data_IF_222402766255
#
_entry.id   IF_222402766255
#
_cell.length_a   1.000
_cell.length_b   1.000
_cell.length_c   1.000
_cell.angle_alpha   90.00
_cell.angle_beta   90.00
_cell.angle_gamma   90.00
#
_symmetry.space_group_name_H-M   'P 1'
#
loop_
_entity.id
_entity.type
_entity.pdbx_description
1 polymer ?
#
# COMPACT_ATOMS: atom_id res chain seq x y z
N UNK A 1 5.93 -24.62 3.49
CA UNK A 1 5.29 -23.27 3.66
C UNK A 1 3.85 -23.06 2.30
N UNK A 2 3.07 -22.25 2.55
CA UNK A 2 1.86 -21.96 2.20
C UNK A 2 2.28 -21.37 0.27
N UNK A 3 1.85 -21.26 -0.95
CA UNK A 3 2.36 -20.86 -2.14
C UNK A 3 2.49 -19.41 -1.53
N UNK A 4 1.46 -18.71 -1.00
CA UNK A 4 1.68 -17.17 -0.70
C UNK A 4 2.96 -16.61 0.06
N UNK A 5 3.54 -17.63 1.01
CA UNK A 5 4.74 -16.86 1.70
C UNK A 5 5.37 -16.89 0.62
N UNK A 6 5.93 -18.17 -0.06
CA UNK A 6 7.03 -18.52 -0.94
C UNK A 6 7.06 -17.75 -2.07
N UNK A 7 5.66 -16.54 -2.69
CA UNK A 7 5.49 -15.84 -3.68
C UNK A 7 6.20 -14.35 -2.94
N UNK A 8 6.17 -14.21 -1.55
CA UNK A 8 6.48 -13.39 -0.36
C UNK A 8 8.10 -13.16 -0.67
N UNK A 9 8.51 -14.58 -0.41
CA UNK A 9 9.98 -14.71 -0.05
C UNK A 9 10.37 -14.22 -1.19
N UNK A 10 10.04 -14.73 -2.47
CA UNK A 10 10.58 -14.61 -3.89
C UNK A 10 10.52 -13.02 -4.58
N UNK A 11 9.56 -11.86 -3.80
CA UNK A 11 9.54 -10.74 -4.10
C UNK A 11 9.86 -9.81 -3.17
N UNK A 12 10.63 -9.83 -2.15
CA UNK A 12 10.81 -8.87 -0.76
C UNK A 12 12.19 -8.07 -1.41
N UNK A 13 12.72 -8.71 -2.49
CA UNK A 13 14.13 -7.86 -2.67
C UNK A 13 13.62 -6.33 -4.09
N UNK A 14 12.33 -6.87 -4.68
CA UNK A 14 11.98 -6.28 -5.93
C UNK A 14 11.70 -5.13 -5.96
N UNK A 15 12.34 -4.07 -6.94
CA UNK A 15 11.96 -2.92 -6.28
C UNK A 15 11.18 -2.87 -6.27
N UNK A 16 9.85 -1.45 -5.68
CA UNK A 16 8.44 -1.07 -5.95
C UNK A 16 8.00 -0.71 -7.32
N UNK A 17 6.78 -0.88 -7.80
CA UNK A 17 5.79 -0.93 -8.52
C UNK A 17 6.29 0.52 -9.24
N UNK A 18 6.03 0.85 -10.11
CA UNK A 18 6.39 1.61 -11.31
C UNK A 18 5.66 3.06 -10.87
N UNK A 19 4.48 2.93 -10.54
CA UNK A 19 3.40 3.75 -10.04
C UNK A 19 4.08 4.43 -8.85
N UNK A 20 4.61 3.63 -7.92
CA UNK A 20 5.24 4.06 -6.75
C UNK A 20 6.38 4.61 -7.16
N UNK A 21 7.38 4.64 -7.86
CA UNK A 21 8.60 5.36 -8.44
C UNK A 21 8.23 6.26 -8.52
N UNK A 22 7.18 6.59 -9.77
CA UNK A 22 6.93 8.43 -10.10
C UNK A 22 5.92 8.50 -8.94
N UNK A 23 5.60 8.37 -7.94
CA UNK A 23 5.10 9.55 -7.09
C UNK A 23 6.24 9.97 -5.96
N UNK A 24 7.43 8.40 -5.88
CA UNK A 24 8.69 9.40 -5.26
C UNK A 24 9.39 10.03 -6.08
N UNK A 25 9.70 9.81 -7.71
CA UNK A 25 10.02 10.93 -8.10
C UNK A 25 9.90 12.30 -8.34
N UNK A 26 8.00 12.49 -8.00
CA UNK A 26 7.37 13.65 -7.56
C UNK A 26 7.73 14.46 -6.69
N UNK A 27 7.65 15.95 -6.60
CA UNK A 27 8.01 17.02 -5.40
C UNK A 27 7.24 17.18 -4.76
N UNK A 28 6.85 15.90 -3.66
CA UNK A 28 5.15 15.99 -2.97
C UNK A 28 6.24 15.76 -1.18
N UNK A 29 6.06 16.42 -0.81
CA UNK A 29 6.33 16.33 0.73
C UNK A 29 5.75 14.82 1.13
N UNK A 30 7.01 14.36 1.81
CA UNK A 30 6.30 12.84 2.02
C UNK A 30 5.02 13.13 3.54
N UNK A 31 4.16 12.39 3.79
CA UNK A 31 3.10 12.07 5.08
C UNK A 31 2.85 10.82 5.26
N UNK A 32 1.65 10.95 5.41
CA UNK A 32 0.73 9.14 5.75
C UNK A 32 0.81 8.73 4.70
N UNK A 33 1.22 7.31 4.07
CA UNK A 33 0.51 6.39 3.77
C UNK A 33 -0.24 5.30 3.95
N UNK A 34 -0.60 4.32 2.99
CA UNK A 34 -1.23 3.27 3.19
C UNK A 34 -1.47 2.54 2.09
N UNK A 35 -0.61 1.13 2.23
CA UNK A 35 -0.18 0.44 1.50
C UNK A 35 -1.05 -0.65 1.44
N UNK A 36 -2.22 -0.72 0.99
CA UNK A 36 -2.77 -1.91 0.79
C UNK A 36 -2.95 -3.38 -0.06
N UNK A 37 -2.46 -4.37 0.32
CA UNK A 37 -2.46 -5.50 -0.05
C UNK A 37 -1.33 -5.58 0.01
N UNK A 38 0.07 -5.35 0.81
CA UNK A 38 1.45 -4.74 1.11
C UNK A 38 2.61 -6.11 0.83
N UNK A 39 2.23 -7.18 0.96
CA UNK A 39 2.60 -8.62 0.78
C UNK A 39 4.00 -8.36 1.55
N UNK A 40 5.26 -8.69 0.93
CA UNK A 40 6.26 -8.72 1.61
C UNK A 40 7.01 -7.40 1.40
N UNK A 41 5.71 -6.27 0.90
CA UNK A 41 6.63 -4.79 1.53
C UNK A 41 7.18 -4.40 0.61
N UNK A 42 7.34 -4.23 -0.58
CA UNK A 42 7.87 -4.02 -1.95
C UNK A 42 8.24 -2.50 -1.96
N UNK A 43 6.49 -2.07 -1.98
CA UNK A 43 6.24 -0.83 -2.09
C UNK A 43 6.46 -0.27 -0.28
N UNK A 44 6.07 -0.77 0.62
CA UNK A 44 6.16 0.38 1.89
C UNK A 44 7.35 0.14 2.21
N UNK A 45 8.63 -0.20 2.12
CA UNK A 45 9.81 -0.20 2.35
C UNK A 45 10.22 0.89 1.19
N UNK A 46 10.39 0.92 0.13
CA UNK A 46 11.07 2.24 -0.15
C UNK A 46 10.10 3.43 -0.27
N UNK A 47 8.70 3.50 0.22
CA UNK A 47 7.93 4.41 0.94
C UNK A 47 8.95 4.95 2.17
N UNK A 48 9.14 3.98 2.88
CA UNK A 48 9.05 3.96 4.40
C UNK A 48 11.10 5.07 4.15
N UNK A 49 11.47 4.47 3.49
CA UNK A 49 12.83 4.97 3.18
C UNK A 49 13.40 6.10 2.47
N UNK A 50 12.16 6.95 1.71
CA UNK A 50 11.98 7.86 1.29
C UNK A 50 10.72 9.16 2.11
N UNK A 51 11.22 8.86 3.29
CA UNK A 51 10.46 9.30 4.52
C UNK A 51 9.12 9.48 5.02
N UNK A 52 8.25 8.71 4.27
CA UNK A 52 6.83 8.16 4.49
C UNK A 52 6.83 7.65 5.81
N UNK A 53 5.22 7.66 6.57
CA UNK A 53 5.31 7.09 7.44
C UNK A 53 3.97 6.04 6.88
N UNK A 54 4.40 5.09 6.90
CA UNK A 54 3.53 4.16 6.45
C UNK A 54 2.44 3.06 6.87
N UNK A 55 1.39 2.98 6.78
CA UNK A 55 0.58 1.93 7.34
C UNK A 55 0.21 0.92 6.52
N UNK A 56 0.59 -0.43 6.50
CA UNK A 56 0.75 -1.41 5.35
C UNK A 56 -0.61 -2.52 6.01
N UNK A 57 -1.42 -2.87 5.00
CA UNK A 57 -2.44 -3.63 5.53
C UNK A 57 -2.32 -4.76 4.36
N UNK A 58 -2.45 -6.16 4.92
CA UNK A 58 -3.28 -7.02 4.14
C UNK A 58 -3.53 -8.25 4.90
N UNK A 59 -4.11 -9.46 4.16
CA UNK A 59 -5.06 -10.24 5.26
C UNK A 59 -3.90 -11.66 5.64
N UNK A 60 -3.25 -11.14 5.36
CA UNK A 60 -1.81 -12.12 5.83
C UNK A 60 -1.13 -11.65 6.38
N UNK A 61 -0.67 -12.36 7.69
CA UNK A 61 0.41 -11.36 9.15
C UNK A 61 2.22 -11.32 8.07
N UNK A 62 2.15 -10.34 7.73
CA UNK A 62 3.39 -10.62 6.68
C UNK A 62 4.81 -9.48 7.45
N UNK A 63 4.21 -9.07 8.74
CA UNK A 63 4.90 -7.42 9.25
C UNK A 63 6.76 -8.21 9.51
N UNK A 64 6.75 -9.70 10.08
CA UNK A 64 8.29 -9.14 10.36
C UNK A 64 9.06 -9.58 9.07
N UNK A 65 8.65 -9.95 8.02
CA UNK A 65 9.36 -9.75 6.84
C UNK A 65 9.28 -8.74 6.21
N UNK A 66 9.11 -7.67 6.74
CA UNK A 66 8.98 -6.41 6.56
C UNK A 66 9.74 -5.38 7.08
N UNK A 67 9.91 -5.98 8.48
CA UNK A 67 10.85 -5.56 9.39
C UNK A 67 12.03 -5.89 9.45
N UNK A 68 12.56 -6.70 8.90
CA UNK A 68 13.40 -7.21 8.80
C UNK A 68 14.73 -6.75 7.65
N UNK A 69 14.11 -5.69 6.84
CA UNK A 69 14.59 -4.74 5.76
C UNK A 69 14.93 -3.42 6.45
N UNK A 70 14.29 -3.07 7.13
CA UNK A 70 14.03 -1.72 7.78
C UNK A 70 15.04 -1.52 9.25
N UNK A 71 15.51 -0.14 9.27
CA UNK A 71 16.64 -0.10 10.40
C UNK A 71 15.48 0.37 11.26
N UNK A 72 16.04 1.07 12.89
CA UNK A 72 15.39 1.24 13.94
C UNK A 72 15.05 2.60 13.42
N UNK A 73 15.32 3.41 12.68
CA UNK A 73 14.69 4.76 12.66
C UNK A 73 13.75 4.93 11.33
N UNK A 74 13.59 3.92 10.58
CA UNK A 74 12.39 3.36 9.51
C UNK A 74 11.77 2.76 10.49
N UNK A 75 11.87 1.42 11.38
CA UNK A 75 10.65 0.79 12.03
C UNK A 75 9.42 1.86 12.95
N UNK A 76 10.45 3.09 13.26
CA UNK A 76 9.29 4.00 13.72
C UNK A 76 8.34 4.84 12.54
N UNK A 77 8.73 4.44 11.49
CA UNK A 77 7.79 5.09 10.56
C UNK A 77 6.72 3.86 9.63
N UNK A 78 6.78 2.45 10.11
CA UNK A 78 6.14 1.39 10.06
C UNK A 78 5.18 0.87 10.80
N UNK A 79 3.50 0.93 10.85
CA UNK A 79 2.97 0.01 10.82
C UNK A 79 2.15 -0.83 9.99
N UNK A 80 1.69 -1.93 10.63
CA UNK A 80 0.99 -3.10 9.79
C UNK A 80 -0.46 -3.27 10.59
N UNK A 81 -1.49 -4.00 9.82
CA UNK A 81 -2.28 -4.32 9.97
C UNK A 81 -2.94 -5.51 9.13
N UNK A 82 -3.50 -6.29 10.16
CA UNK A 82 -4.21 -7.57 9.14
C UNK A 82 -5.59 -7.47 8.99
N UNK A 83 -5.76 -7.15 7.85
CA UNK A 83 -7.46 -6.76 7.46
C UNK A 83 -7.97 -7.04 6.52
N UNK A 84 -9.25 -7.76 6.57
CA UNK A 84 -9.75 -8.29 5.31
C UNK A 84 -10.33 -6.92 4.77
N UNK A 85 -10.37 -6.83 3.07
CA UNK A 85 -10.69 -5.23 2.30
C UNK A 85 -12.22 -5.38 2.33
N UNK A 86 -13.39 -6.65 2.38
CA UNK A 86 -14.07 -6.57 2.90
C UNK A 86 -15.00 -5.49 4.34
N UNK A 87 -14.08 -5.57 5.35
CA UNK A 87 -14.27 -4.86 6.39
C UNK A 87 -13.47 -4.21 7.07
N UNK A 88 -12.28 -3.55 5.87
CA UNK A 88 -11.46 -2.51 6.36
C UNK A 88 -12.16 -1.11 6.69
N UNK A 89 -10.56 -0.98 7.70
CA UNK A 89 -10.75 0.65 8.25
C UNK A 89 -9.63 1.23 7.63
N UNK A 90 -9.73 2.51 7.51
CA UNK A 90 -9.24 3.46 6.76
C UNK A 90 -8.87 4.51 7.67
N UNK A 91 -7.37 4.42 8.09
CA UNK A 91 -7.64 6.44 8.75
C UNK A 91 -7.11 7.35 7.76
N UNK A 92 -7.29 8.31 7.91
CA UNK A 92 -6.45 9.72 7.41
C UNK A 92 -5.61 9.37 6.39
N UNK A 93 -5.01 9.92 5.13
CA UNK A 93 -4.23 9.62 4.81
C UNK A 93 -4.05 10.71 3.28
N UNK A 94 -2.23 10.66 3.23
CA UNK A 94 -2.24 11.79 2.18
C UNK A 94 -1.71 10.92 0.53
N UNK A 95 -2.00 9.63 0.77
CA UNK A 95 -1.51 8.40 -0.40
C UNK A 95 -2.04 7.16 -0.06
N UNK A 96 -2.50 6.25 -0.62
CA UNK A 96 -2.88 5.28 -1.05
C UNK A 96 -2.20 4.51 -2.10
N UNK A 97 -1.78 3.29 -1.63
CA UNK A 97 -1.10 2.19 -2.55
C UNK A 97 -1.48 1.31 -2.46
N UNK A 98 -2.59 0.94 -4.17
CA UNK A 98 -3.42 -0.60 -3.93
C UNK A 98 -2.52 -0.86 -5.56
N UNK A 99 -1.53 -2.55 -5.34
CA UNK A 99 -1.26 -2.55 -6.49
C UNK A 99 -1.48 -4.25 -6.76
N UNK A 100 -2.14 -4.77 -7.26
CA UNK A 100 -2.70 -5.64 -7.97
C UNK A 100 -3.71 -6.35 -6.30
N UNK A 101 -4.04 -5.58 -5.50
CA UNK A 101 -4.72 -6.19 -4.92
C UNK A 101 -6.30 -5.76 -4.46
N UNK A 102 -6.58 -4.82 -5.12
CA UNK A 102 -7.98 -4.66 -5.30
C UNK A 102 -9.49 -5.89 -6.04
N UNK A 103 -8.43 -6.73 -6.82
CA UNK A 103 -9.25 -7.65 -7.04
C UNK A 103 -9.56 -9.17 -6.21
N UNK A 104 -8.95 -8.95 -5.29
CA UNK A 104 -8.99 -9.30 -3.84
C UNK A 104 -10.08 -8.85 -3.10
N UNK A 105 -11.02 -7.86 -3.16
CA UNK A 105 -12.00 -7.36 -2.78
C UNK A 105 -13.59 -8.08 -3.53
N UNK A 106 -14.13 -9.03 -2.66
CA UNK A 106 -15.11 -10.03 -3.61
C UNK A 106 -15.99 -8.43 -4.46
N UNK A 107 -16.92 -8.60 -5.13
CA UNK A 107 -17.73 -7.73 -6.06
C UNK A 107 -18.62 -7.23 -5.29
N UNK A 108 -19.43 -7.88 -3.99
CA UNK A 108 -20.30 -7.72 -3.21
C UNK A 108 -20.16 -6.04 -2.58
N UNK A 109 -18.76 -6.34 -2.09
CA UNK A 109 -18.15 -5.24 -1.09
C UNK A 109 -17.42 -3.82 -1.69
N UNK A 110 -16.89 -4.24 -3.30
CA UNK A 110 -16.41 -2.88 -4.25
C UNK A 110 -16.82 -1.85 -3.51
N UNK A 111 -17.90 -1.38 -4.00
CA UNK A 111 -18.50 -0.18 -4.19
C UNK A 111 -18.28 0.37 -2.64
N UNK A 112 -18.75 -0.23 -1.32
CA UNK A 112 -18.50 0.26 -0.37
C UNK A 112 -16.81 0.53 -0.38
N UNK A 113 -15.81 -0.71 -0.17
CA UNK A 113 -14.78 -0.08 0.01
C UNK A 113 -14.06 0.74 -1.09
N UNK A 114 -14.50 1.18 -2.07
CA UNK A 114 -13.62 2.36 -2.79
C UNK A 114 -14.38 3.51 -2.41
N UNK A 115 -16.12 3.35 -1.77
CA UNK A 115 -15.95 4.49 -0.90
C UNK A 115 -14.87 5.07 0.70
N UNK A 116 -14.44 4.33 0.83
CA UNK A 116 -13.93 4.22 1.80
C UNK A 116 -12.31 4.87 1.72
N UNK A 117 -11.85 4.40 0.68
CA UNK A 117 -10.72 4.98 0.18
C UNK A 117 -11.05 6.55 -0.24
N UNK A 118 -11.71 6.65 -1.06
CA UNK A 118 -12.18 8.03 -1.35
C UNK A 118 -12.40 9.20 -0.03
N UNK A 119 -13.24 8.26 1.12
CA UNK A 119 -13.43 9.12 1.96
C UNK A 119 -12.32 9.23 3.08
N UNK A 120 -11.22 8.91 2.95
CA UNK A 120 -9.98 8.17 4.06
C UNK A 120 -8.73 9.31 3.15
N UNK A 121 -8.92 9.89 1.74
CA UNK A 121 -7.71 10.42 1.00
C UNK A 121 -8.49 11.61 1.66
N UNK A 122 -7.18 12.53 2.00
CA UNK A 122 -7.19 13.94 1.99
C UNK A 122 -7.12 14.70 0.77
N UNK A 123 -7.67 16.24 0.48
CA UNK A 123 -8.17 16.78 -0.14
C UNK A 123 -6.30 17.05 -0.86
N UNK A 124 -6.36 16.97 -2.40
CA UNK A 124 -4.96 17.22 -3.27
C UNK A 124 -4.59 15.97 -3.10
N UNK A 125 -4.83 14.89 -2.42
CA UNK A 125 -3.45 13.85 -2.41
C UNK A 125 -3.60 12.77 -3.70
N UNK A 126 -2.89 11.68 -3.59
CA UNK A 126 -3.07 10.51 -4.46
C UNK A 126 -3.64 9.36 -4.28
N UNK A 127 -4.17 8.74 -5.04
CA UNK A 127 -4.10 7.42 -5.08
C UNK A 127 -3.59 6.80 -6.06
N UNK A 128 -2.49 5.28 -5.66
CA UNK A 128 -2.13 5.06 -7.18
C UNK A 128 -2.20 3.61 -6.94
N UNK A 129 -3.26 2.96 -7.66
CA UNK A 129 -3.51 1.62 -7.91
C UNK A 129 -3.01 0.79 -9.42
N UNK A 130 -2.84 -0.44 -9.17
CA UNK A 130 -2.84 -1.17 -10.65
C UNK A 130 -3.30 -2.40 -10.45
N UNK A 131 -4.01 -2.89 -11.13
CA UNK A 131 -5.13 -3.76 -11.55
C UNK A 131 -4.47 -5.54 -11.88
N UNK A 132 -4.82 -6.68 -12.20
CA UNK A 132 -3.86 -7.49 -12.53
C UNK A 132 -4.13 -7.36 -14.21
N UNK A 133 -4.80 -6.72 -14.80
CA UNK A 133 -5.14 -6.97 -16.21
C UNK A 133 -3.77 -5.34 -17.05
N UNK A 134 -3.28 -5.25 -16.29
CA UNK A 134 -2.16 -4.65 -16.25
C UNK A 134 -2.40 -2.92 -16.79
N UNK A 135 -3.70 -2.61 -16.23
CA UNK A 135 -3.43 -1.18 -15.95
C UNK A 135 -3.27 -0.13 -15.22
N UNK A 136 -2.43 0.67 -15.73
CA UNK A 136 -2.21 1.46 -14.12
C UNK A 136 -2.33 2.98 -14.27
N UNK A 137 -2.86 3.79 -13.28
CA UNK A 137 -3.67 4.84 -13.13
C UNK A 137 -2.99 5.67 -11.43
N UNK A 138 -2.41 6.76 -11.66
CA UNK A 138 -2.08 7.72 -10.81
C UNK A 138 -3.06 8.47 -10.94
N UNK A 139 -4.38 8.02 -9.87
CA UNK A 139 -5.56 9.29 -9.29
C UNK A 139 -5.01 10.21 -8.64
N UNK A 140 -5.20 11.54 -9.01
CA UNK A 140 -5.31 12.79 -7.97
C UNK A 140 -6.69 12.96 -7.84
N UNK A 141 -6.80 13.26 -6.65
CA UNK A 141 -8.05 14.09 -5.98
C UNK A 141 -8.28 15.46 -6.33
N UNK A 142 -8.75 15.80 -7.45
CA UNK A 142 -9.17 16.73 -7.83
C UNK A 142 -10.22 17.77 -7.16
N UNK A 143 -10.35 18.41 -6.44
CA UNK A 143 -10.79 19.42 -5.56
C UNK A 143 -10.20 20.76 -5.25
#
# INVERSE_FOLDING_TARGET
MSEIHEYYKNTKNALPHKNVQKVLEMDIIPGNAIDLGCGAGRDTIYLIKNGWNVLAIDREDTKSLIEEKLNENELKKFRSSVQNFENIKLEKNNLIVSNYSIPFCGKKYFKEFWSKIEESIEKGRIFCWQLFWNKRFVGRNKT
#
